data_IF_085572339923
#
_entry.id   IF_085572339923
#
_cell.length_a   1.000
_cell.length_b   1.000
_cell.length_c   1.000
_cell.angle_alpha   90.00
_cell.angle_beta   90.00
_cell.angle_gamma   90.00
#
_symmetry.space_group_name_H-M   'P 1'
#
loop_
_entity.id
_entity.type
_entity.pdbx_description
1 polymer ?
#
# COMPACT_ATOMS: atom_id res chain seq x y z
N UNK A 1 33.49 6.45 5.14
CA UNK A 1 33.28 7.81 5.83
C UNK A 1 31.62 7.28 6.21
N UNK A 2 31.55 7.24 7.61
CA UNK A 2 29.71 6.93 8.07
C UNK A 2 29.38 8.14 8.03
N UNK A 3 28.24 8.39 6.92
CA UNK A 3 26.66 9.67 7.41
C UNK A 3 25.78 9.03 7.91
N UNK A 4 25.87 8.33 9.26
CA UNK A 4 24.80 8.12 10.15
C UNK A 4 25.19 8.56 11.17
N UNK A 5 25.78 9.41 12.08
CA UNK A 5 25.51 10.48 13.03
C UNK A 5 24.59 11.81 12.95
N UNK A 6 24.90 12.28 11.71
CA UNK A 6 24.40 14.07 11.71
C UNK A 6 22.58 13.62 11.05
N UNK A 7 22.12 12.63 11.10
CA UNK A 7 20.51 12.44 10.44
C UNK A 7 20.03 12.23 11.98
N UNK A 8 20.62 11.80 13.16
CA UNK A 8 19.80 11.48 14.09
C UNK A 8 20.03 12.66 15.17
N UNK A 9 20.68 13.85 14.93
CA UNK A 9 21.04 14.91 15.97
C UNK A 9 19.33 15.94 15.62
N UNK A 10 18.63 16.13 13.92
CA UNK A 10 18.00 17.24 13.62
C UNK A 10 16.42 16.52 14.28
N UNK A 11 16.62 15.38 15.20
CA UNK A 11 14.66 14.97 14.90
C UNK A 11 14.68 15.37 16.62
N UNK A 12 14.99 15.82 17.37
CA UNK A 12 15.00 15.72 18.35
C UNK A 12 13.98 16.88 19.22
N UNK A 13 13.33 17.81 18.62
CA UNK A 13 12.45 18.92 19.03
C UNK A 13 11.26 19.11 18.02
N UNK A 14 10.40 18.25 18.38
CA UNK A 14 8.52 18.80 18.60
C UNK A 14 8.01 17.91 19.48
N UNK A 15 8.08 17.93 20.46
CA UNK A 15 6.66 17.30 21.45
C UNK A 15 5.36 18.50 21.28
N UNK A 16 4.50 18.54 20.66
CA UNK A 16 2.76 18.71 20.45
C UNK A 16 1.93 17.83 20.09
N UNK A 17 1.01 17.45 21.70
CA UNK A 17 -0.17 16.97 21.58
C UNK A 17 -1.00 16.47 20.59
N UNK A 18 -1.30 15.04 20.36
CA UNK A 18 -2.16 14.43 19.81
C UNK A 18 -3.65 14.84 20.15
N UNK A 19 -3.95 15.70 18.76
CA UNK A 19 -5.60 16.06 18.63
C UNK A 19 -6.62 14.94 17.91
N UNK A 20 -6.67 14.35 18.41
CA UNK A 20 -7.66 13.09 17.92
C UNK A 20 -8.01 13.68 16.22
N UNK A 21 -7.39 13.06 15.36
CA UNK A 21 -8.53 13.33 13.73
C UNK A 21 -9.04 12.57 14.10
N UNK A 22 -10.32 12.98 14.24
CA UNK A 22 -11.59 12.22 13.33
C UNK A 22 -11.57 12.74 11.82
N UNK A 23 -11.17 11.65 10.94
CA UNK A 23 -11.58 11.99 9.49
C UNK A 23 -13.40 11.92 9.17
N UNK A 24 -13.64 12.97 8.90
CA UNK A 24 -14.99 13.10 8.54
C UNK A 24 -15.44 12.25 7.05
N UNK A 25 -15.57 11.12 7.52
CA UNK A 25 -16.20 10.31 6.60
C UNK A 25 -16.93 10.40 6.38
N UNK A 26 -18.07 10.19 5.03
CA UNK A 26 -19.04 9.97 4.28
C UNK A 26 -20.08 8.88 5.20
N UNK A 27 -21.05 9.49 6.07
CA UNK A 27 -21.84 7.91 7.01
C UNK A 27 -21.79 7.11 5.85
N UNK A 28 -21.53 6.28 6.28
CA UNK A 28 -21.93 4.34 6.34
C UNK A 28 -23.24 4.43 6.13
N UNK A 29 -23.85 4.23 4.77
CA UNK A 29 -24.78 3.92 4.19
C UNK A 29 -25.35 2.02 4.88
N UNK A 30 -24.20 1.39 4.87
CA UNK A 30 -24.10 0.09 4.73
C UNK A 30 -23.90 -0.67 5.97
N UNK A 31 -25.01 -0.26 7.25
CA UNK A 31 -24.96 -1.13 8.58
C UNK A 31 -25.96 -2.21 8.58
N UNK A 32 -26.91 -2.85 7.46
CA UNK A 32 -27.53 -3.58 7.71
C UNK A 32 -27.54 -5.04 7.16
N UNK A 33 -26.68 -5.53 6.71
CA UNK A 33 -26.20 -6.89 6.14
C UNK A 33 -25.17 -7.56 6.42
N UNK A 34 -24.09 -7.42 7.13
CA UNK A 34 -23.21 -8.58 8.01
C UNK A 34 -23.37 -9.36 8.75
N UNK A 35 -24.42 -9.79 8.85
CA UNK A 35 -24.79 -10.91 9.73
C UNK A 35 -24.50 -12.60 9.14
N UNK A 36 -24.39 -12.56 7.55
CA UNK A 36 -23.29 -14.01 7.26
C UNK A 36 -22.28 -13.74 6.93
N UNK A 37 -21.51 -13.55 7.31
CA UNK A 37 -20.08 -14.03 6.55
C UNK A 37 -19.94 -15.74 6.56
N UNK A 38 -19.07 -16.48 5.65
CA UNK A 38 -19.03 -17.84 5.51
C UNK A 38 -17.15 -17.73 5.18
N UNK A 39 -16.49 -18.41 6.58
CA UNK A 39 -15.20 -18.29 6.89
C UNK A 39 -15.39 -19.73 5.81
N UNK A 40 -14.33 -19.75 4.32
CA UNK A 40 -14.11 -20.99 3.75
C UNK A 40 -12.61 -21.39 3.49
N UNK A 41 -11.92 -20.27 4.26
CA UNK A 41 -9.96 -21.12 3.41
C UNK A 41 -9.94 -21.40 4.38
N UNK A 42 -10.78 -22.09 5.93
CA UNK A 42 -10.30 -22.76 6.92
C UNK A 42 -9.32 -23.88 6.65
N UNK A 43 -9.51 -24.52 5.98
CA UNK A 43 -8.99 -25.92 5.17
C UNK A 43 -7.67 -25.86 4.58
N UNK A 44 -7.47 -24.72 3.43
CA UNK A 44 -6.86 -24.97 2.48
C UNK A 44 -5.16 -24.24 3.19
N UNK A 45 -5.02 -23.17 4.12
CA UNK A 45 -4.27 -23.13 4.44
C UNK A 45 -4.37 -22.33 6.05
N UNK A 46 -2.65 -23.51 6.69
CA UNK A 46 -2.69 -23.92 7.97
C UNK A 46 -3.18 -22.41 8.52
N UNK A 47 -3.79 -23.21 10.30
CA UNK A 47 -4.46 -21.95 11.42
C UNK A 47 -3.97 -21.28 12.12
N UNK A 48 -2.76 -20.61 11.45
CA UNK A 48 -1.81 -19.68 11.75
C UNK A 48 -2.18 -18.53 11.01
N UNK A 49 -2.72 -18.18 9.72
CA UNK A 49 -2.49 -16.96 8.88
C UNK A 49 -2.80 -15.92 9.77
N UNK A 50 -2.52 -14.53 9.76
CA UNK A 50 -2.91 -13.40 10.78
C UNK A 50 -3.35 -12.53 9.54
N UNK A 51 -4.37 -13.33 8.35
CA UNK A 51 -5.08 -12.54 7.81
C UNK A 51 -5.88 -13.74 7.25
N UNK A 52 -7.49 -12.91 6.99
CA UNK A 52 -8.71 -13.50 6.66
C UNK A 52 -9.35 -13.22 5.57
N UNK A 53 -9.32 -13.95 4.48
CA UNK A 53 -10.52 -13.72 3.18
C UNK A 53 -12.19 -14.01 3.33
N UNK A 54 -13.10 -13.60 2.54
CA UNK A 54 -14.28 -13.07 3.04
C UNK A 54 -14.89 -12.75 1.84
N UNK A 55 -15.60 -13.56 1.07
CA UNK A 55 -16.61 -13.27 -0.03
C UNK A 55 -18.14 -12.88 -0.27
N UNK A 56 -18.34 -11.71 -1.01
CA UNK A 56 -20.07 -11.27 -1.27
C UNK A 56 -20.47 -11.24 -2.50
N UNK A 57 -21.51 -11.92 -3.04
CA UNK A 57 -22.05 -12.88 -2.10
C UNK A 57 -21.29 -14.01 -2.15
N UNK A 58 -21.84 -14.67 -1.10
CA UNK A 58 -21.27 -16.62 -0.37
C UNK A 58 -20.59 -17.18 -1.35
N UNK A 59 -21.77 -17.62 -2.38
CA UNK A 59 -21.38 -18.28 -3.61
C UNK A 59 -20.59 -17.62 -4.84
N UNK A 60 -19.74 -16.73 -4.59
CA UNK A 60 -19.15 -15.73 -5.59
C UNK A 60 -17.38 -16.47 -5.39
N UNK A 61 -17.07 -17.40 -4.06
CA UNK A 61 -15.85 -18.40 -3.84
C UNK A 61 -14.88 -18.32 -5.28
N UNK A 62 -15.59 -19.17 -6.04
CA UNK A 62 -14.88 -19.81 -6.80
C UNK A 62 -14.29 -18.84 -7.95
N UNK A 63 -14.87 -17.78 -8.42
CA UNK A 63 -14.20 -16.71 -8.85
C UNK A 63 -13.54 -16.00 -8.32
N UNK A 64 -13.75 -15.86 -6.77
CA UNK A 64 -12.68 -15.00 -6.08
C UNK A 64 -11.44 -16.10 -5.69
N UNK A 65 -11.36 -17.00 -5.70
CA UNK A 65 -10.28 -17.97 -5.59
C UNK A 65 -8.59 -17.27 -5.77
N UNK A 66 -8.86 -16.99 -7.62
CA UNK A 66 -7.62 -16.94 -8.43
C UNK A 66 -7.26 -15.56 -7.62
N UNK A 67 -7.97 -14.73 -7.20
CA UNK A 67 -7.89 -13.30 -7.26
C UNK A 67 -7.23 -13.12 -5.57
N UNK A 68 -7.93 -13.91 -4.72
CA UNK A 68 -7.50 -13.93 -3.36
C UNK A 68 -6.36 -14.92 -3.33
N UNK A 69 -5.35 -15.94 -3.91
CA UNK A 69 -4.39 -16.58 -4.10
C UNK A 69 -3.21 -15.50 -4.37
N UNK A 70 -3.27 -15.18 -5.51
CA UNK A 70 -2.28 -14.02 -5.12
C UNK A 70 -2.72 -12.40 -4.78
N UNK A 71 -3.20 -12.44 -4.11
CA UNK A 71 -2.41 -11.36 -2.75
C UNK A 71 -2.36 -12.12 -2.06
N UNK A 72 -2.77 -12.91 -1.21
CA UNK A 72 -2.08 -14.08 -0.51
C UNK A 72 -0.53 -14.61 -0.54
N UNK A 73 -0.39 -14.73 -2.08
CA UNK A 73 0.90 -15.09 -1.97
C UNK A 73 1.94 -13.64 -2.13
N UNK A 74 1.17 -12.45 -1.91
CA UNK A 74 1.93 -10.84 -1.60
C UNK A 74 2.26 -10.76 -0.21
N UNK A 75 0.87 -10.91 0.33
CA UNK A 75 0.76 -11.07 1.76
C UNK A 75 1.60 -12.13 2.81
N UNK A 76 1.99 -13.11 2.16
CA UNK A 76 3.07 -13.81 2.91
C UNK A 76 4.36 -13.94 2.64
N UNK A 77 5.26 -13.32 1.20
CA UNK A 77 5.92 -12.93 1.03
C UNK A 77 7.32 -12.58 1.90
N UNK A 78 8.50 -12.83 2.41
CA UNK A 78 8.83 -12.34 4.02
C UNK A 78 9.22 -11.03 3.75
N UNK A 79 9.22 -9.96 2.61
CA UNK A 79 9.10 -8.53 2.38
C UNK A 79 8.10 -8.29 3.28
N UNK A 80 6.43 -8.70 3.33
CA UNK A 80 5.51 -8.23 3.86
C UNK A 80 5.11 -8.90 4.75
N UNK A 81 5.42 -10.07 5.18
CA UNK A 81 4.47 -10.93 6.15
C UNK A 81 4.53 -9.99 7.50
N UNK A 82 5.76 -9.46 8.07
CA UNK A 82 5.89 -9.12 9.14
C UNK A 82 4.84 -7.74 9.56
N UNK A 83 4.72 -7.08 8.25
CA UNK A 83 3.61 -6.08 8.63
C UNK A 83 2.42 -6.58 8.54
N UNK A 84 1.84 -7.80 8.50
CA UNK A 84 0.96 -8.29 8.20
C UNK A 84 0.04 -9.15 9.97
N UNK A 85 -0.67 -8.42 10.06
CA UNK A 85 -1.69 -8.66 11.60
C UNK A 85 -2.85 -8.24 11.62
N UNK A 86 -3.63 -9.42 11.93
CA UNK A 86 -5.07 -9.48 11.99
C UNK A 86 -6.38 -8.79 10.93
N UNK A 87 -5.48 -8.61 9.75
CA UNK A 87 -6.09 -8.51 8.43
C UNK A 87 -7.35 -8.75 8.07
N UNK A 88 -8.48 -8.43 7.56
CA UNK A 88 -9.38 -8.87 7.01
C UNK A 88 -9.60 -8.37 5.38
N UNK A 89 -9.63 -9.36 4.59
CA UNK A 89 -9.54 -9.14 3.02
C UNK A 89 -11.20 -9.51 2.63
N UNK A 90 -11.95 -8.76 2.41
CA UNK A 90 -13.07 -8.58 1.48
C UNK A 90 -13.09 -8.71 0.23
N UNK A 91 -14.03 -9.41 -0.04
CA UNK A 91 -14.05 -9.27 -1.81
C UNK A 91 -15.12 -9.06 -1.91
N UNK A 92 -15.83 -8.44 -2.94
CA UNK A 92 -17.08 -8.14 -3.16
C UNK A 92 -17.47 -8.31 -4.57
N UNK A 93 -18.43 -9.11 -5.05
CA UNK A 93 -18.81 -9.41 -6.65
C UNK A 93 -19.24 -7.81 -7.26
N UNK A 94 -19.92 -7.05 -6.56
CA UNK A 94 -20.50 -5.97 -6.74
C UNK A 94 -19.99 -4.68 -6.98
N UNK A 95 -19.98 -3.86 -8.15
CA UNK A 95 -19.15 -2.52 -8.19
C UNK A 95 -19.44 -1.49 -7.73
N UNK A 96 -18.50 -0.94 -6.63
CA UNK A 96 -18.70 0.11 -6.29
C UNK A 96 -18.34 1.86 -7.20
N UNK A 97 -18.40 3.12 -6.28
CA UNK A 97 -17.65 4.01 -6.54
C UNK A 97 -15.60 3.94 -6.78
N UNK A 98 -15.55 3.07 -5.97
CA UNK A 98 -14.29 3.14 -6.01
C UNK A 98 -13.61 1.29 -5.88
N UNK A 99 -12.77 0.91 -6.36
CA UNK A 99 -12.61 -0.35 -6.71
C UNK A 99 -11.80 -1.12 -5.55
N UNK A 100 -10.85 -0.58 -4.63
CA UNK A 100 -10.68 -0.73 -3.03
C UNK A 100 -10.88 0.14 -2.16
N UNK A 101 -11.08 -0.24 -0.67
CA UNK A 101 -11.23 0.74 0.25
C UNK A 101 -10.57 -0.03 1.74
N UNK A 102 -9.71 0.63 2.28
CA UNK A 102 -9.12 0.08 3.63
C UNK A 102 -9.93 0.73 5.14
N UNK A 103 -10.53 0.15 5.81
CA UNK A 103 -11.20 0.51 6.84
C UNK A 103 -10.65 -0.64 8.46
N UNK A 104 -10.64 -0.38 9.42
CA UNK A 104 -10.86 -1.04 11.03
C UNK A 104 -10.46 -2.43 10.51
N UNK A 105 -8.88 -2.13 9.70
CA UNK A 105 -8.21 -3.58 9.45
C UNK A 105 -8.58 -4.24 8.34
N UNK A 106 -9.75 -4.04 7.41
CA UNK A 106 -10.31 -4.44 6.72
C UNK A 106 -10.09 -3.87 5.01
N UNK A 107 -9.39 -4.76 4.41
CA UNK A 107 -9.53 -4.11 2.81
C UNK A 107 -10.93 -5.17 2.41
N UNK A 108 -11.35 -3.81 1.54
CA UNK A 108 -12.28 -4.15 0.45
C UNK A 108 -11.90 -4.14 -0.75
N UNK A 109 -12.22 -5.11 -1.72
CA UNK A 109 -12.14 -4.99 -2.88
C UNK A 109 -13.33 -4.85 -3.67
N UNK A 110 -14.00 -4.10 -4.87
CA UNK A 110 -15.61 -3.99 -5.43
C UNK A 110 -14.95 -4.66 -6.60
N UNK A 111 -16.12 -5.21 -7.46
CA UNK A 111 -16.54 -5.18 -8.95
C UNK A 111 -15.32 -6.03 -9.40
N UNK A 112 -14.53 -7.04 -9.09
CA UNK A 112 -13.55 -7.82 -9.21
C UNK A 112 -14.11 -8.51 -10.58
N UNK A 113 -14.92 -8.44 -10.91
CA UNK A 113 -15.48 -8.95 -12.63
C UNK A 113 -14.97 -8.29 -13.32
N UNK A 114 -14.60 -6.65 -13.14
CA UNK A 114 -14.25 -6.04 -13.95
C UNK A 114 -13.21 -5.44 -13.76
N UNK A 115 -12.03 -5.67 -13.06
CA UNK A 115 -10.48 -5.97 -12.52
C UNK A 115 -9.83 -7.20 -13.25
N UNK A 116 -8.69 -6.55 -14.15
CA UNK A 116 -7.45 -7.73 -14.21
C UNK A 116 -6.89 -8.24 -13.09
N UNK A 117 -6.28 -9.23 -13.33
CA UNK A 117 -5.93 -9.44 -11.98
C UNK A 117 -4.49 -8.74 -11.77
N UNK A 118 -3.86 -7.88 -12.59
CA UNK A 118 -2.68 -6.96 -12.44
C UNK A 118 -3.28 -5.83 -11.58
N UNK A 119 -5.04 -5.39 -12.17
CA UNK A 119 -5.21 -4.05 -11.66
C UNK A 119 -6.01 -4.42 -10.35
N UNK A 120 -6.42 -5.45 -9.78
CA UNK A 120 -6.38 -6.07 -8.75
C UNK A 120 -5.88 -6.05 -7.76
N UNK A 121 -4.31 -6.93 -7.99
CA UNK A 121 -3.39 -7.05 -6.97
C UNK A 121 -2.78 -5.31 -6.77
N UNK A 122 -2.88 -4.43 -8.02
CA UNK A 122 -1.90 -3.14 -7.66
C UNK A 122 -3.16 -2.34 -6.62
N UNK A 123 -4.59 -2.36 -6.92
CA UNK A 123 -5.85 -1.76 -5.93
C UNK A 123 -5.28 -2.08 -4.42
N UNK A 124 -5.23 -3.65 -4.65
CA UNK A 124 -5.02 -4.42 -2.73
C UNK A 124 -3.61 -3.84 -2.44
N UNK A 125 -2.65 -4.01 -3.66
CA UNK A 125 -1.46 -3.54 -2.84
C UNK A 125 -1.36 -1.93 -2.46
N UNK A 126 -2.18 -1.08 -2.89
CA UNK A 126 -2.54 -0.02 -2.63
C UNK A 126 -3.22 0.13 -1.13
N UNK A 127 -4.54 -0.74 -1.06
CA UNK A 127 -5.43 -0.48 0.17
C UNK A 127 -4.06 -1.30 1.40
N UNK A 128 -3.30 -2.08 1.12
CA UNK A 128 -2.50 -2.52 2.15
C UNK A 128 -1.22 -1.55 1.98
N UNK A 129 -1.37 -0.68 1.76
CA UNK A 129 -0.44 0.74 1.80
C UNK A 129 -0.66 1.10 3.40
N UNK A 130 -2.32 1.47 2.87
CA UNK A 130 -2.85 2.23 3.68
C UNK A 130 -2.95 1.47 4.80
N UNK A 131 -2.73 0.16 5.44
CA UNK A 131 -3.07 -0.61 6.40
C UNK A 131 -1.84 -0.59 7.02
N UNK A 132 -0.63 -0.31 6.02
CA UNK A 132 0.84 -0.61 6.99
C UNK A 132 1.11 0.52 7.50
N UNK A 133 0.90 2.01 6.77
CA UNK A 133 0.68 3.38 7.10
C UNK A 133 0.05 3.43 8.68
N UNK A 134 -1.32 3.23 8.99
CA UNK A 134 -2.15 2.98 10.01
C UNK A 134 -1.71 2.23 11.03
N UNK A 135 -1.28 1.02 10.86
CA UNK A 135 -1.64 -0.26 11.38
C UNK A 135 0.32 -0.70 11.91
N UNK A 136 0.88 -0.55 11.03
CA UNK A 136 2.18 -1.08 11.49
C UNK A 136 2.92 0.43 11.39
N UNK A 137 3.02 1.88 11.51
CA UNK A 137 3.77 2.33 11.50
C UNK A 137 4.02 3.42 12.35
N UNK A 138 2.13 3.77 12.25
CA UNK A 138 1.48 4.70 13.70
C UNK A 138 1.51 4.03 14.89
N UNK A 139 0.99 2.60 14.79
CA UNK A 139 1.17 2.19 15.83
C UNK A 139 2.81 1.38 17.05
N UNK A 140 3.90 2.09 16.73
CA UNK A 140 5.13 1.84 17.41
C UNK A 140 5.06 2.94 18.64
N UNK A 141 5.02 2.14 18.99
CA UNK A 141 4.31 2.63 21.17
C UNK A 141 5.52 3.87 21.29
N UNK A 142 6.46 4.13 20.23
CA UNK A 142 7.90 5.02 21.06
C UNK A 142 8.06 5.91 19.69
N UNK A 143 7.76 5.77 18.29
CA UNK A 143 7.72 6.36 17.66
C UNK A 143 6.88 6.69 16.82
N UNK A 144 5.55 7.79 16.08
CA UNK A 144 5.35 7.47 14.49
C UNK A 144 6.21 7.43 13.51
N UNK A 145 6.44 6.73 12.79
CA UNK A 145 7.08 6.45 11.68
C UNK A 145 6.23 7.29 10.26
N UNK A 146 5.21 7.17 10.39
CA UNK A 146 3.97 7.56 9.06
C UNK A 146 4.72 9.47 8.88
N UNK A 147 4.59 9.74 10.70
CA UNK A 147 4.80 11.42 10.01
C UNK A 147 6.13 11.65 9.57
N UNK A 148 7.23 10.92 9.27
CA UNK A 148 8.71 11.23 8.78
C UNK A 148 8.07 11.00 7.53
N UNK A 149 7.38 10.07 6.26
CA UNK A 149 6.98 10.34 5.18
C UNK A 149 6.12 11.51 5.08
N UNK A 150 4.99 11.89 5.86
CA UNK A 150 4.35 12.96 5.54
C UNK A 150 5.32 14.50 5.62
N UNK A 151 5.91 14.28 6.42
CA UNK A 151 6.89 15.92 6.60
C UNK A 151 7.46 15.68 5.56
N UNK A 152 7.81 14.76 4.54
CA UNK A 152 8.76 15.52 3.29
C UNK A 152 8.09 16.09 2.32
N UNK A 153 6.67 15.94 2.46
CA UNK A 153 5.86 17.00 1.32
C UNK A 153 4.79 17.32 1.66
N UNK A 154 4.48 17.14 2.87
CA UNK A 154 3.23 17.46 3.24
C UNK A 154 3.29 18.82 5.12
N UNK A 155 2.46 19.52 4.86
CA UNK A 155 2.13 20.72 5.89
C UNK A 155 1.16 20.40 6.99
N UNK A 156 0.41 19.66 6.42
CA UNK A 156 -0.78 19.03 6.97
C UNK A 156 -1.42 18.45 6.49
N UNK A 157 -2.98 17.52 6.28
CA UNK A 157 -3.17 16.28 5.46
C UNK A 157 -3.50 16.71 4.47
N UNK A 158 -3.62 18.10 3.86
CA UNK A 158 -4.19 18.06 2.39
C UNK A 158 -3.85 19.08 2.27
N UNK A 159 -2.48 20.26 2.60
CA UNK A 159 -1.86 21.50 2.28
C UNK A 159 -0.03 20.69 2.44
N UNK A 160 0.39 20.91 1.24
CA UNK A 160 1.66 20.79 0.42
C UNK A 160 2.41 21.42 1.08
N UNK A 161 3.62 21.43 1.15
CA UNK A 161 4.74 22.20 1.56
C UNK A 161 5.62 23.08 0.22
N UNK A 162 5.48 24.14 0.41
CA UNK A 162 5.85 25.05 -0.26
C UNK A 162 6.99 25.10 -1.11
N UNK A 163 7.03 24.97 -2.64
CA UNK A 163 7.98 24.94 -3.71
C UNK A 163 7.83 23.47 -4.59
N UNK A 164 6.94 22.79 -3.85
CA UNK A 164 6.64 21.23 -4.48
C UNK A 164 6.31 21.58 -5.93
N UNK A 165 6.99 20.56 -6.89
CA UNK A 165 6.32 20.38 -8.10
C UNK A 165 5.76 18.92 -8.35
N UNK A 166 4.92 18.87 -9.60
CA UNK A 166 4.25 17.68 -9.69
C UNK A 166 5.23 16.67 -9.91
N UNK A 167 6.74 16.98 -10.29
CA UNK A 167 7.51 15.52 -10.46
C UNK A 167 8.14 15.34 -8.99
N UNK A 168 7.54 15.90 -7.88
CA UNK A 168 8.19 15.50 -6.72
C UNK A 168 6.96 14.34 -6.37
N UNK A 169 6.33 14.09 -7.23
CA UNK A 169 4.76 12.98 -6.12
C UNK A 169 5.41 11.96 -7.59
N UNK A 170 5.12 10.91 -7.31
CA UNK A 170 5.02 9.13 -8.24
C UNK A 170 4.02 9.71 -9.04
N UNK A 171 2.36 10.24 -8.55
CA UNK A 171 1.68 10.18 -9.20
C UNK A 171 0.10 11.91 -9.27
N UNK A 172 -0.60 11.52 -10.58
CA UNK A 172 -2.09 13.04 -9.57
C UNK A 172 -2.42 12.88 -8.30
N UNK A 173 -2.60 11.30 -8.25
CA UNK A 173 -3.17 10.77 -7.39
C UNK A 173 -2.73 10.95 -5.84
N UNK A 174 -1.37 10.57 -5.59
CA UNK A 174 -0.11 11.00 -4.77
C UNK A 174 -0.58 12.31 -4.17
N UNK A 175 -0.64 13.24 -5.26
CA UNK A 175 -1.11 14.84 -4.36
C UNK A 175 -2.20 15.44 -4.19
N UNK A 176 -3.28 14.35 -3.92
CA UNK A 176 -4.35 14.54 -3.26
C UNK A 176 -4.51 14.94 -1.53
N UNK A 177 -3.83 14.21 -1.17
CA UNK A 177 -3.31 14.01 0.23
C UNK A 177 -2.33 13.23 0.84
N UNK A 178 -1.71 13.68 2.22
CA UNK A 178 -0.53 12.66 2.45
C UNK A 178 -0.38 11.19 2.71
N UNK A 179 -2.14 10.97 3.19
CA UNK A 179 -2.00 8.89 3.10
C UNK A 179 -2.06 8.64 1.61
N UNK A 180 -2.15 8.73 0.58
CA UNK A 180 -2.35 8.88 -0.61
C UNK A 180 -1.20 9.37 -1.37
N UNK A 181 -0.17 9.81 -1.07
CA UNK A 181 0.94 10.09 -1.51
C UNK A 181 1.93 8.79 -0.97
N UNK A 182 1.52 8.50 0.50
CA UNK A 182 1.81 7.36 0.85
C UNK A 182 1.72 5.86 0.21
N UNK A 183 0.42 5.56 -0.06
CA UNK A 183 -0.03 4.42 -0.88
C UNK A 183 0.69 4.52 -1.80
N UNK A 184 0.36 5.50 -2.70
CA UNK A 184 1.00 5.49 -3.90
C UNK A 184 2.78 5.49 -4.11
N UNK A 185 3.54 5.76 -3.23
CA UNK A 185 4.53 6.03 -3.19
C UNK A 185 4.96 4.33 -3.01
N UNK A 186 4.15 3.66 -1.57
CA UNK A 186 4.51 2.09 -1.64
C UNK A 186 4.22 1.26 -2.59
N UNK A 187 2.96 1.72 -3.30
CA UNK A 187 2.74 0.78 -4.53
C UNK A 187 3.09 0.83 -5.70
N UNK A 188 4.28 2.08 -5.72
CA UNK A 188 5.13 2.62 -6.64
C UNK A 188 6.35 1.43 -6.69
N UNK A 189 7.21 2.13 -5.55
CA UNK A 189 8.07 1.14 -4.95
C UNK A 189 8.07 -0.33 -4.71
N UNK A 190 6.85 -0.74 -4.98
CA UNK A 190 6.99 -2.29 -4.97
C UNK A 190 6.89 -3.06 -6.22
N UNK A 191 5.95 -2.22 -7.20
CA UNK A 191 5.66 -2.65 -8.05
C UNK A 191 6.90 -2.14 -9.43
N UNK A 192 6.86 -1.04 -9.37
CA UNK A 192 7.97 -0.27 -10.39
C UNK A 192 8.97 0.18 -9.82
N UNK A 193 9.87 -0.39 -9.06
CA UNK A 193 10.90 -0.10 -8.21
C UNK A 193 12.15 0.53 -9.15
N UNK A 194 12.63 0.11 -10.35
CA UNK A 194 13.52 0.57 -10.90
C UNK A 194 12.80 2.13 -11.52
N UNK A 195 11.89 2.42 -12.27
CA UNK A 195 11.36 3.38 -12.30
C UNK A 195 11.34 5.03 -11.03
N UNK A 196 11.17 4.30 -10.19
CA UNK A 196 10.59 5.32 -8.58
C UNK A 196 11.93 5.64 -8.59
N UNK A 197 12.99 4.70 -8.64
CA UNK A 197 14.45 5.45 -8.62
C UNK A 197 15.04 6.03 -9.45
N UNK A 198 14.83 5.98 -10.52
CA UNK A 198 15.16 6.70 -11.81
C UNK A 198 14.39 7.98 -11.38
N UNK A 199 12.75 8.22 -11.29
CA UNK A 199 12.63 9.05 -11.33
C UNK A 199 12.91 10.22 -9.86
N UNK A 200 13.52 8.95 -8.21
CA UNK A 200 14.03 10.03 -7.46
C UNK A 200 15.33 10.35 -7.98
N UNK A 201 16.48 9.87 -8.47
CA UNK A 201 17.46 10.25 -9.13
C UNK A 201 17.18 11.88 -9.60
N UNK A 202 16.23 12.35 -9.89
CA UNK A 202 16.08 13.74 -10.69
C UNK A 202 15.24 14.27 -9.47
N UNK A 203 14.65 14.27 -8.81
CA UNK A 203 14.01 14.51 -7.45
C UNK A 203 14.36 14.64 -6.06
N UNK A 204 14.87 15.12 -5.41
CA UNK A 204 15.36 15.28 -4.10
C UNK A 204 14.16 14.43 -2.98
N UNK A 205 13.09 15.14 -3.02
CA UNK A 205 11.97 15.02 -2.69
C UNK A 205 11.60 13.39 -2.78
N UNK A 206 11.42 12.42 -4.40
CA UNK A 206 11.13 10.87 -4.35
C UNK A 206 12.29 10.68 -3.71
N UNK A 207 13.68 11.12 -4.04
CA UNK A 207 14.52 10.26 -3.31
C UNK A 207 14.48 9.87 -1.77
N UNK A 208 13.96 11.19 -1.11
CA UNK A 208 13.73 10.65 0.17
C UNK A 208 12.62 9.84 0.51
N UNK A 209 11.60 9.54 -0.38
CA UNK A 209 10.45 8.96 -0.32
C UNK A 209 10.76 7.38 -0.47
N UNK A 210 11.63 7.15 -1.44
CA UNK A 210 12.19 5.99 -1.86
C UNK A 210 13.00 5.46 -0.76
N UNK A 211 13.81 6.53 -0.27
CA UNK A 211 14.88 6.06 0.93
C UNK A 211 14.15 5.56 2.23
N UNK A 212 12.36 6.09 2.41
CA UNK A 212 12.14 6.04 3.48
C UNK A 212 11.52 4.46 3.30
N UNK A 213 11.24 3.76 2.47
CA UNK A 213 10.90 2.46 2.24
C UNK A 213 11.96 1.88 2.18
N UNK A 214 12.38 2.01 1.80
CA UNK A 214 14.14 1.00 1.90
C UNK A 214 14.54 0.74 3.24
N UNK A 215 14.48 2.26 4.18
CA UNK A 215 15.35 1.99 5.42
C UNK A 215 14.07 1.50 6.44
N UNK A 216 13.08 2.03 6.29
CA UNK A 216 11.98 1.79 7.12
C UNK A 216 11.24 0.32 7.43
N UNK A 217 10.85 0.00 5.76
CA UNK A 217 9.88 -0.99 5.60
C UNK A 217 10.79 -2.38 5.44
N UNK A 218 11.35 -2.18 4.10
CA UNK A 218 11.43 -3.04 3.53
C UNK A 218 13.41 -3.49 4.01
N UNK A 219 13.69 -4.46 3.45
CA UNK A 219 15.52 -5.02 3.81
C UNK A 219 15.92 -4.64 2.04
N UNK A 220 17.36 -3.96 2.61
CA UNK A 220 17.88 -3.50 1.59
C UNK A 220 17.70 -3.96 0.47
N UNK A 221 17.36 -4.75 0.13
CA UNK A 221 17.12 -6.17 -1.28
C UNK A 221 15.94 -6.08 -1.64
N UNK A 222 15.13 -6.05 -1.00
CA UNK A 222 13.59 -6.25 -0.71
C UNK A 222 13.17 -5.53 -2.46
N UNK A 223 12.66 -5.64 -3.21
CA UNK A 223 12.42 -5.50 -4.42
C UNK A 223 13.16 -3.98 -5.20
N UNK A 224 14.48 -4.57 -4.66
CA UNK A 224 15.70 -3.30 -5.39
C UNK A 224 15.94 -3.38 -6.66
N UNK A 225 15.48 -2.19 -7.52
CA UNK A 225 16.04 -2.65 -8.99
C UNK A 225 15.47 -3.56 -9.50
N UNK A 226 14.20 -4.32 -8.77
CA UNK A 226 13.28 -5.32 -9.45
C UNK A 226 12.59 -4.34 -10.78
N UNK A 227 12.30 -4.58 -11.90
CA UNK A 227 11.44 -4.37 -12.88
C UNK A 227 10.70 -5.51 -13.34
N UNK A 228 9.27 -4.69 -13.10
CA UNK A 228 7.91 -6.07 -13.44
C UNK A 228 7.10 -4.95 -14.76
N UNK A 229 7.91 -4.01 -15.26
CA UNK A 229 7.26 -3.12 -16.11
C UNK A 229 6.87 -4.04 -17.42
N UNK A 230 6.47 -4.02 -18.16
CA UNK A 230 5.68 -4.79 -19.47
C UNK A 230 6.48 -4.02 -20.47
N UNK A 231 7.05 -2.23 -20.60
CA UNK A 231 7.71 -1.85 -21.16
C UNK A 231 8.84 -1.25 -20.99
N UNK A 232 9.14 -0.98 -21.62
CA UNK A 232 10.74 -0.63 -21.41
C UNK A 232 11.65 0.58 -21.34
N UNK A 233 9.69 1.35 -21.17
CA UNK A 233 9.71 2.97 -21.75
C UNK A 233 9.98 3.29 -20.26
N UNK A 234 10.10 4.57 -19.77
CA UNK A 234 10.24 5.27 -19.10
C UNK A 234 8.79 5.79 -18.83
N UNK A 235 8.00 5.48 -17.58
CA UNK A 235 6.58 5.40 -17.45
C UNK A 235 6.44 6.74 -17.21
N UNK A 236 5.31 7.20 -18.15
CA UNK A 236 5.08 8.46 -18.13
C UNK A 236 3.95 9.11 -16.50
N UNK A 237 3.89 10.50 -16.33
CA UNK A 237 3.27 10.67 -15.71
C UNK A 237 1.41 10.43 -15.23
N UNK A 238 1.57 8.88 -15.00
CA UNK A 238 -0.30 8.58 -14.46
C UNK A 238 -0.72 9.52 -13.19
N UNK A 239 -2.29 9.25 -13.93
CA UNK A 239 -3.18 9.26 -12.21
C UNK A 239 -3.01 8.85 -10.95
N UNK A 240 -2.69 7.61 -11.52
CA UNK A 240 -3.12 6.46 -10.23
C UNK A 240 -1.89 5.72 -10.61
N UNK A 241 -1.45 5.33 -10.06
CA UNK A 241 -0.09 4.02 -9.91
C UNK A 241 -0.90 2.55 -10.24
N UNK A 242 -1.98 2.55 -9.76
CA UNK A 242 -3.00 1.20 -9.79
C UNK A 242 -3.23 0.94 -11.41
N UNK A 243 -2.99 1.51 -12.26
CA UNK A 243 -3.19 1.66 -13.48
C UNK A 243 -2.53 1.77 -14.62
N UNK A 244 -1.21 1.36 -14.11
CA UNK A 244 0.27 1.28 -14.76
C UNK A 244 0.01 0.18 -14.62
N UNK A 245 0.35 -1.07 -15.93
CA UNK A 245 0.56 -2.30 -16.71
C UNK A 245 1.54 -2.61 -16.03
N UNK A 246 1.79 -3.77 -15.19
CA UNK A 246 2.93 -4.84 -14.69
C UNK A 246 2.86 -6.10 -14.86
N UNK A 247 3.91 -6.90 -15.19
CA UNK A 247 4.10 -8.56 -15.41
C UNK A 247 4.04 -8.92 -14.18
N UNK A 248 2.34 -9.59 -14.00
CA UNK A 248 2.03 -10.16 -12.49
C UNK A 248 2.63 -11.35 -12.63
N UNK A 249 3.30 -12.19 -13.65
CA UNK A 249 3.89 -13.36 -13.43
C UNK A 249 5.37 -13.04 -13.23
N UNK A 250 5.81 -12.26 -13.61
CA UNK A 250 7.33 -12.12 -12.96
C UNK A 250 7.12 -11.19 -11.51
N UNK A 251 6.34 -10.68 -11.41
CA UNK A 251 6.22 -10.55 -9.84
C UNK A 251 6.27 -11.41 -8.84
N UNK A 252 4.92 -12.59 -9.01
CA UNK A 252 4.79 -14.13 -8.34
C UNK A 252 5.60 -14.55 -8.42
N UNK A 253 6.74 -15.41 -9.49
CA UNK A 253 7.86 -15.47 -9.42
C UNK A 253 9.04 -14.85 -8.30
N UNK A 254 9.09 -13.56 -8.55
CA UNK A 254 10.01 -12.78 -7.39
C UNK A 254 9.37 -13.29 -6.08
N UNK A 255 8.07 -12.85 -5.66
CA UNK A 255 7.58 -13.36 -4.35
C UNK A 255 8.13 -14.72 -3.76
N UNK A 256 8.06 -15.95 -4.70
CA UNK A 256 8.33 -17.06 -4.35
C UNK A 256 9.36 -17.42 -4.00
N UNK A 257 10.57 -16.41 -4.35
CA UNK A 257 11.63 -16.94 -4.03
C UNK A 257 11.99 -16.63 -2.57
N UNK A 258 10.54 -15.76 -1.48
CA UNK A 258 10.99 -15.45 -1.01
C UNK A 258 9.52 -15.74 0.52
N UNK A 259 9.47 -17.13 -0.41
CA UNK A 259 8.33 -17.64 1.07
C UNK A 259 9.18 -19.00 1.12
#
# INVERSE_FOLDING_TARGET
MTLQPQMEEQLIETDKTIEEYKVDEPEDIFEKDDEKVAIILKDYYASAAPFMFHYFPDNFEEIAQDYSKIFWDFLSSDAIKKSVFDLHVQIHQNKYDVRGKMKNKSIKMYGIEDLSKEEFLAVAIHEFAHFVDIYYFQKKVIRDLSENFYGISWESTKVMQAGLKQSDFVSWYAMTNKYEDFAESFTYYVLHNKDFLQKAEKSEILMKKYKYFWVYFFKKDDFKQQDFSIENEVLDYYRDITKIPFDIENLLQYLKKWI
#
